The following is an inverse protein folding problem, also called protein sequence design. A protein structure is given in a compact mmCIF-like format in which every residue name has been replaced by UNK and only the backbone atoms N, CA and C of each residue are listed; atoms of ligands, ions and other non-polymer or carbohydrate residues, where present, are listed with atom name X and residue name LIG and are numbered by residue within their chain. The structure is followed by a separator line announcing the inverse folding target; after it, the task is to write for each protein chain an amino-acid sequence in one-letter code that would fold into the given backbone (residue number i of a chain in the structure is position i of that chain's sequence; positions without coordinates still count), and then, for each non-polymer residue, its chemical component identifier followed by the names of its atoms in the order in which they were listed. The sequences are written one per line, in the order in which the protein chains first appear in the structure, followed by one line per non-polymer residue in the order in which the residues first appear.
data_IF_696713201090
#
_entry.id   IF_696713201090
#
_cell.length_a   1.000
_cell.length_b   1.000
_cell.length_c   1.000
_cell.angle_alpha   90.00
_cell.angle_beta   90.00
_cell.angle_gamma   90.00
#
_symmetry.space_group_name_H-M   'P 1'
#
loop_
_entity.id
_entity.type
_entity.pdbx_description
1 polymer ?
#
# COMPACT_ATOMS: atom_id res chain seq x y z
N UNK A 1 -6.41 13.47 -3.67
CA UNK A 1 -5.03 13.20 -4.27
C UNK A 1 -4.61 12.55 -4.90
N UNK A 2 -5.77 12.37 -5.75
CA UNK A 2 -5.52 11.53 -7.21
C UNK A 2 -5.38 12.63 -8.62
N UNK A 3 -5.86 13.55 -8.50
CA UNK A 3 -5.71 14.79 -9.61
C UNK A 3 -5.03 15.85 -9.12
N UNK A 4 -4.41 16.28 -8.35
CA UNK A 4 -3.17 17.58 -8.26
C UNK A 4 -4.18 18.29 -7.08
N UNK A 5 -4.18 18.28 -5.63
CA UNK A 5 -4.72 19.35 -5.35
C UNK A 5 -3.51 18.73 -3.62
N UNK A 6 -3.03 18.15 -3.63
CA UNK A 6 -1.75 17.60 -2.31
C UNK A 6 -0.53 17.83 -2.57
N UNK A 7 0.29 18.58 -2.00
CA UNK A 7 1.66 19.07 -1.94
C UNK A 7 2.60 17.95 -2.07
N UNK A 8 2.10 16.48 -2.07
CA UNK A 8 3.21 15.64 -1.19
C UNK A 8 3.66 15.00 -2.76
N UNK A 9 4.47 14.87 -3.08
CA UNK A 9 5.01 14.03 -4.65
C UNK A 9 4.85 12.88 -4.63
N UNK A 10 4.84 12.16 -5.91
CA UNK A 10 4.52 10.84 -5.81
C UNK A 10 5.67 9.66 -5.41
N UNK A 11 6.75 10.19 -5.38
CA UNK A 11 8.03 9.89 -4.55
C UNK A 11 8.40 9.61 -3.03
N UNK A 12 7.32 10.34 -2.49
CA UNK A 12 6.76 10.64 -0.84
C UNK A 12 6.12 9.87 -0.83
N UNK A 13 5.15 9.28 -1.43
CA UNK A 13 3.88 8.64 -1.07
C UNK A 13 4.65 6.95 -0.97
N UNK A 14 5.79 6.67 -1.59
CA UNK A 14 6.09 5.57 -1.32
C UNK A 14 6.64 5.45 0.69
N UNK A 15 7.17 6.49 0.95
CA UNK A 15 7.86 6.51 1.88
C UNK A 15 7.07 6.59 2.99
N UNK A 16 5.44 7.31 2.93
CA UNK A 16 4.33 7.23 3.86
C UNK A 16 3.28 6.18 3.67
N UNK A 17 3.61 5.01 2.69
CA UNK A 17 2.99 3.83 2.82
C UNK A 17 3.82 2.69 3.22
N UNK A 18 5.16 3.08 3.14
CA UNK A 18 5.87 2.40 4.54
C UNK A 18 6.36 2.52 5.63
N UNK A 19 6.04 3.67 6.52
CA UNK A 19 5.71 4.40 7.13
C UNK A 19 4.31 3.59 7.99
N UNK A 20 3.53 4.10 7.22
CA UNK A 20 1.82 3.48 7.59
C UNK A 20 2.12 1.84 7.80
N UNK A 21 2.54 1.15 6.82
CA UNK A 21 2.52 -0.46 7.01
C UNK A 21 3.81 -0.92 7.49
N UNK A 22 4.41 -0.64 8.98
CA UNK A 22 5.62 -0.84 9.67
C UNK A 22 6.62 -1.58 9.34
N UNK A 23 7.23 -1.69 7.75
CA UNK A 23 8.10 -2.43 6.99
C UNK A 23 7.44 -3.78 7.17
N UNK A 24 6.36 -4.06 7.01
CA UNK A 24 5.98 -5.68 6.88
C UNK A 24 5.14 -5.97 5.79
N UNK A 25 5.23 -7.34 5.08
CA UNK A 25 4.75 -7.93 4.04
C UNK A 25 2.61 -8.02 4.98
N UNK A 26 2.16 -7.72 3.77
CA UNK A 26 0.73 -7.23 3.98
C UNK A 26 -0.15 -8.30 2.87
N UNK A 27 0.83 -8.84 1.62
CA UNK A 27 0.29 -9.35 0.28
C UNK A 27 -0.38 -10.54 0.84
N UNK A 28 -0.70 -11.34 1.68
CA UNK A 28 -1.66 -12.34 2.13
C UNK A 28 -2.80 -11.65 2.13
N UNK A 29 -3.10 -10.39 3.21
CA UNK A 29 -4.15 -9.48 3.62
C UNK A 29 -4.86 -8.92 1.88
N UNK A 30 -3.80 -8.47 1.52
CA UNK A 30 -4.15 -7.60 0.38
C UNK A 30 -4.64 -8.09 -0.93
N UNK A 31 -4.41 -9.63 -0.99
CA UNK A 31 -4.68 -10.43 -2.10
C UNK A 31 -6.74 -10.92 -1.83
N UNK A 32 -6.46 -10.69 -0.57
CA UNK A 32 -7.93 -11.24 0.04
C UNK A 32 -8.83 -10.53 0.10
N UNK A 33 -8.42 -8.83 0.05
CA UNK A 33 -9.08 -7.95 -0.24
C UNK A 33 -9.13 -7.38 -1.74
N UNK A 34 -9.01 -8.10 -3.00
CA UNK A 34 -9.35 -7.77 -4.05
C UNK A 34 -7.92 -6.71 -4.74
N UNK A 35 -7.48 -6.01 -3.76
CA UNK A 35 -6.20 -5.16 -3.92
C UNK A 35 -5.50 -5.17 -5.85
N UNK A 36 -5.47 -6.69 -5.99
CA UNK A 36 -4.80 -7.20 -7.42
C UNK A 36 -6.18 -7.38 -8.75
N UNK A 37 -7.10 -6.53 -8.09
CA UNK A 37 -8.71 -6.16 -9.00
C UNK A 37 -8.71 -5.03 -10.39
N UNK A 38 -7.82 -3.97 -9.76
CA UNK A 38 -7.27 -2.80 -10.56
C UNK A 38 -7.26 -3.35 -11.73
N UNK A 39 -6.89 -2.24 -12.75
CA UNK A 39 -6.43 -2.44 -14.13
C UNK A 39 -4.70 -2.58 -13.96
N UNK A 40 -4.22 -2.07 -13.34
CA UNK A 40 -2.61 -2.38 -12.76
C UNK A 40 -2.63 -3.48 -12.34
N UNK A 41 -3.56 -4.65 -11.65
CA UNK A 41 -3.33 -5.68 -11.79
C UNK A 41 -2.09 -6.19 -10.17
N UNK A 42 -1.40 -7.36 -10.57
CA UNK A 42 -0.77 -7.59 -9.68
C UNK A 42 0.17 -6.92 -9.15
N UNK A 43 0.67 -5.77 -9.71
CA UNK A 43 1.54 -4.37 -9.79
C UNK A 43 1.08 -3.46 -8.45
N UNK A 44 -0.32 -3.80 -8.09
CA UNK A 44 -0.07 -3.31 -6.71
C UNK A 44 0.23 -3.98 -5.35
N UNK A 45 0.39 -4.91 -5.97
CA UNK A 45 1.14 -5.60 -4.35
C UNK A 45 2.46 -5.24 -4.10
N UNK A 46 3.35 -4.30 -4.34
CA UNK A 46 3.86 -3.75 -4.20
C UNK A 46 3.88 -2.70 -3.29
N UNK A 47 2.50 -2.24 -3.00
CA UNK A 47 2.31 -1.46 -1.97
C UNK A 47 1.71 -1.93 -0.61
N UNK A 48 1.70 -3.33 -0.62
CA UNK A 48 1.36 -4.42 0.11
C UNK A 48 2.85 -5.18 0.69
N UNK A 49 3.60 -5.21 -0.32
CA UNK A 49 4.67 -5.50 0.38
C UNK A 49 5.79 -4.41 0.71
N UNK A 50 6.26 -3.83 2.08
CA UNK A 50 6.83 -3.07 2.72
C UNK A 50 7.70 -3.30 3.69
N UNK A 51 8.24 -4.58 3.01
CA UNK A 51 9.84 -5.07 3.69
C UNK A 51 10.55 -4.16 3.18
N UNK A 52 11.47 -3.54 4.14
CA UNK A 52 12.62 -2.76 3.79
C UNK A 52 13.82 -3.36 3.20
N UNK A 53 14.77 -2.90 2.03
CA UNK A 53 15.35 -3.09 0.86
C UNK A 53 14.75 -3.55 -0.31
N UNK A 54 13.26 -3.51 -0.69
CA UNK A 54 12.20 -3.29 -1.62
C UNK A 54 12.23 -2.31 -2.46
N UNK A 55 12.91 -1.29 -3.19
CA UNK A 55 13.21 0.03 -4.02
C UNK A 55 12.66 -0.23 -5.26
N UNK A 56 10.98 -0.08 -4.91
CA UNK A 56 10.16 -0.05 -6.30
C UNK A 56 10.53 1.24 -6.77
N UNK A 57 10.99 2.06 -8.10
CA UNK A 57 10.47 2.70 -8.84
C UNK A 57 8.85 2.75 -8.82
N UNK A 58 8.34 3.78 -8.37
CA UNK A 58 6.85 4.48 -8.84
C UNK A 58 6.92 5.09 -9.98
N UNK A 59 5.85 5.08 -10.76
CA UNK A 59 5.50 5.75 -12.16
C UNK A 59 4.35 5.58 -12.32
N UNK A 60 3.75 6.61 -13.26
CA UNK A 60 2.10 6.35 -13.62
C UNK A 60 1.00 5.26 -13.61
N UNK A 61 2.08 4.08 -14.00
CA UNK A 61 1.37 2.92 -14.35
C UNK A 61 0.56 2.60 -12.94
N UNK A 62 1.53 2.87 -11.90
CA UNK A 62 0.90 2.70 -10.32
C UNK A 62 -0.65 3.51 -9.91
N UNK A 63 -1.01 4.71 -10.67
CA UNK A 63 -2.05 5.26 -10.87
C UNK A 63 -3.40 4.40 -10.20
N UNK A 64 -3.21 3.36 -11.04
CA UNK A 64 -4.90 2.71 -10.54
C UNK A 64 -5.20 1.28 -9.13
N UNK A 65 -3.91 1.39 -9.11
CA UNK A 65 -3.73 0.83 -7.57
C UNK A 65 -4.07 1.55 -6.17
N UNK A 66 -4.50 3.12 -6.42
CA UNK A 66 -5.36 3.49 -5.48
C UNK A 66 -6.81 3.67 -5.73
N UNK A 67 -7.36 2.93 -6.40
CA UNK A 67 -9.02 2.64 -6.34
C UNK A 67 -8.86 1.77 -5.09
N UNK A 68 -7.67 1.11 -4.40
CA UNK A 68 -8.02 0.15 -3.53
C UNK A 68 -7.20 0.93 -2.00
N UNK A 69 -6.97 1.88 -2.46
CA UNK A 69 -6.21 2.65 -1.41
C UNK A 69 -6.41 2.24 -0.06
N UNK A 70 -8.43 2.59 0.31
CA UNK A 70 -8.81 2.14 1.06
C UNK A 70 -8.76 0.85 1.97
N UNK A 71 -8.62 -0.08 0.77
CA UNK A 71 -8.74 -1.48 0.84
C UNK A 71 -7.12 -2.05 1.79
N UNK A 72 -6.16 -1.05 1.04
CA UNK A 72 -4.91 -1.49 1.21
C UNK A 72 -4.75 -0.93 3.57
N UNK A 73 -5.05 0.20 3.33
CA UNK A 73 -5.14 0.69 4.57
C UNK A 73 -5.83 0.12 6.06
N UNK A 74 -6.66 -1.13 5.24
CA UNK A 74 -7.69 -1.23 6.15
C UNK A 74 -6.78 -2.87 6.90
N UNK A 75 -5.73 -3.44 6.12
CA UNK A 75 -5.33 -4.58 5.99
C UNK A 75 -3.84 -4.11 7.00
N UNK A 76 -3.55 -3.26 6.90
CA UNK A 76 -2.38 -2.17 7.63
C UNK A 76 -2.84 -2.05 9.34
N UNK A 77 -4.19 -1.43 8.85
CA UNK A 77 -4.46 -1.15 10.51
C UNK A 77 -5.18 -2.60 10.92
N UNK A 78 -5.77 -3.41 10.51
CA UNK A 78 -6.19 -5.01 11.56
C UNK A 78 -4.75 -5.61 12.01
N UNK A 79 -3.67 -5.45 11.07
CA UNK A 79 -2.47 -5.84 11.41
C UNK A 79 -2.17 -5.18 12.97
N UNK A 80 -1.76 -4.08 12.96
CA UNK A 80 -1.41 -3.23 14.14
C UNK A 80 -2.27 -3.59 14.95
N UNK A 81 -3.86 -3.59 14.79
CA UNK A 81 -4.39 -4.09 16.12
C UNK A 81 -4.41 -5.30 16.51
N UNK A 82 -3.98 -6.07 16.00
CA UNK A 82 -3.57 -7.71 16.18
C UNK A 82 -2.44 -7.66 16.70
N UNK A 83 -1.31 -6.86 16.53
CA UNK A 83 -0.37 -6.70 17.29
C UNK A 83 -0.77 -6.46 18.67
N UNK A 84 -1.18 -4.79 18.76
CA UNK A 84 -1.69 -4.72 20.47
C UNK A 84 -2.61 -5.50 20.95
N UNK A 85 -3.20 -6.16 20.34
CA UNK A 85 -4.33 -6.76 21.06
C UNK A 85 -3.47 -8.08 22.00
N UNK A 86 -2.62 -8.28 21.22
CA UNK A 86 -1.70 -9.87 21.77
C UNK A 86 -0.70 -9.27 23.11
N UNK A 87 -0.82 -8.10 23.60
CA UNK A 87 -0.24 -7.92 24.70
C UNK A 87 -1.28 -7.42 25.40
#
# INVERSE_FOLDING_TARGET
MYLHQDSCPINAMKEMQFCAAQGRDHRPCCLRNGITTTIAGAKCLTFCDQRPGQITHLDTSFLPCFDRFENMKSCFWHDIIRYFRRF
#
